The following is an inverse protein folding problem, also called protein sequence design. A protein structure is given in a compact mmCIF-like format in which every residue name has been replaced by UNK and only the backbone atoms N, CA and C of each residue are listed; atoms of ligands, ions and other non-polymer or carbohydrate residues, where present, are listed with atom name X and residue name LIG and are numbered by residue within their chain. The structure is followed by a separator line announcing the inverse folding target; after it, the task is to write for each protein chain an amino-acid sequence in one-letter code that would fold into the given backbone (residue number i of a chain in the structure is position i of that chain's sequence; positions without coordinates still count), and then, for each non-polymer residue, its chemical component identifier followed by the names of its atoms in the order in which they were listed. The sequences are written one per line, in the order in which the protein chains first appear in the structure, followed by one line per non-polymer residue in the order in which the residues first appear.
data_IF_727701437201
#
_entry.id   IF_727701437201
#
_cell.length_a   1.000
_cell.length_b   1.000
_cell.length_c   1.000
_cell.angle_alpha   90.00
_cell.angle_beta   90.00
_cell.angle_gamma   90.00
#
_symmetry.space_group_name_H-M   'P 1'
#
loop_
_entity.id
_entity.type
_entity.pdbx_description
1 polymer ?
#
# COMPACT_ATOMS: atom_id res chain seq x y z
N UNK A 1 5.83 38.10 -17.46
CA UNK A 1 4.40 38.15 -16.96
C UNK A 1 3.68 36.51 -17.05
N UNK A 2 4.11 35.79 -18.32
CA UNK A 2 3.10 34.42 -18.24
C UNK A 2 3.53 33.23 -17.33
N UNK A 3 5.10 33.56 -16.68
CA UNK A 3 5.32 32.28 -15.98
C UNK A 3 4.66 32.58 -14.27
N UNK A 4 4.30 33.65 -14.08
CA UNK A 4 3.38 33.54 -12.31
C UNK A 4 2.31 32.80 -12.76
N UNK A 5 1.09 33.30 -13.69
CA UNK A 5 0.20 32.55 -13.65
C UNK A 5 -0.19 31.14 -13.89
N UNK A 6 0.97 30.58 -14.31
CA UNK A 6 1.15 29.52 -14.01
C UNK A 6 1.22 28.41 -12.99
N UNK A 7 2.14 29.00 -12.16
CA UNK A 7 2.65 28.88 -10.53
C UNK A 7 1.47 28.91 -9.72
N UNK A 8 0.57 30.26 -10.14
CA UNK A 8 -1.33 30.31 -9.31
C UNK A 8 -1.78 28.89 -9.55
N UNK A 9 -1.46 28.40 -10.67
CA UNK A 9 -2.57 27.16 -11.02
C UNK A 9 -1.91 26.31 -10.74
N UNK A 10 -0.94 25.98 -10.87
CA UNK A 10 -0.88 25.28 -9.93
C UNK A 10 -0.49 25.15 -8.14
N UNK A 11 -0.74 26.03 -7.76
CA UNK A 11 -1.01 25.97 -6.15
C UNK A 11 -2.34 25.90 -5.87
N UNK A 12 -3.41 26.21 -6.76
CA UNK A 12 -5.00 26.04 -6.71
C UNK A 12 -5.26 24.34 -6.95
N UNK A 13 -4.69 23.90 -7.52
CA UNK A 13 -5.12 22.68 -7.59
C UNK A 13 -4.19 21.45 -6.46
N UNK A 14 -3.15 22.00 -5.46
CA UNK A 14 -2.59 21.13 -4.64
C UNK A 14 -3.53 21.47 -3.14
N UNK A 15 -5.17 22.43 -2.90
CA UNK A 15 -5.61 22.60 -2.18
C UNK A 15 -6.57 21.17 -2.10
N UNK A 16 -6.12 20.67 -0.97
CA UNK A 16 -6.68 19.30 -0.40
C UNK A 16 -8.82 19.85 -0.74
N UNK A 17 -9.51 19.11 -1.34
CA UNK A 17 -10.43 19.01 -0.48
C UNK A 17 -11.09 18.72 0.89
N UNK A 18 -10.91 19.89 1.35
CA UNK A 18 -11.54 19.34 2.72
C UNK A 18 -13.12 18.93 2.57
N UNK A 19 -13.53 17.84 2.74
CA UNK A 19 -14.79 17.18 2.52
C UNK A 19 -15.46 17.95 3.77
N UNK A 20 -16.65 18.53 4.32
CA UNK A 20 -17.28 19.06 5.26
C UNK A 20 -17.90 18.00 5.70
N UNK A 21 -17.79 17.29 6.73
CA UNK A 21 -18.31 16.76 7.77
C UNK A 21 -19.54 16.87 8.07
N UNK A 22 -20.91 16.83 7.25
CA UNK A 22 -22.00 16.99 7.65
C UNK A 22 -22.11 15.71 8.91
N UNK A 23 -21.96 16.19 9.95
CA UNK A 23 -22.75 15.89 11.06
C UNK A 23 -24.32 15.44 11.11
N UNK A 24 -24.79 14.62 10.23
CA UNK A 24 -25.78 14.22 10.56
C UNK A 24 -25.87 13.08 11.71
N UNK A 25 -26.54 13.47 12.84
CA UNK A 25 -26.84 13.17 13.67
C UNK A 25 -28.11 12.40 13.63
N UNK A 26 -28.03 10.91 13.57
CA UNK A 26 -29.16 10.31 13.71
C UNK A 26 -28.74 8.88 15.04
N UNK A 27 -30.06 9.20 15.79
CA UNK A 27 -30.00 8.57 17.02
C UNK A 27 -29.89 7.13 16.37
N UNK A 28 -29.53 6.22 17.22
CA UNK A 28 -30.05 5.07 17.44
C UNK A 28 -31.18 3.81 16.73
N UNK A 29 -30.31 2.52 16.88
CA UNK A 29 -31.10 1.78 17.26
C UNK A 29 -30.27 0.49 16.38
N UNK A 30 -30.30 -0.31 17.29
CA UNK A 30 -29.27 -2.05 16.77
C UNK A 30 -28.01 -2.16 16.91
N UNK A 31 -27.93 -2.90 17.63
CA UNK A 31 -26.20 -3.28 18.00
C UNK A 31 -26.20 -4.61 17.16
N UNK A 32 -25.89 -4.31 15.81
CA UNK A 32 -25.42 -5.17 15.17
C UNK A 32 -24.07 -4.80 14.70
N UNK A 33 -23.28 -5.48 15.27
CA UNK A 33 -21.56 -4.71 15.02
C UNK A 33 -21.84 -5.47 13.35
N UNK A 34 -21.32 -4.77 12.57
CA UNK A 34 -21.52 -5.03 11.03
C UNK A 34 -20.16 -5.37 11.16
N UNK A 35 -19.90 -6.23 11.23
CA UNK A 35 -18.35 -7.08 10.78
C UNK A 35 -18.05 -7.26 9.67
N UNK A 36 -17.22 -5.85 9.62
CA UNK A 36 -16.92 -5.20 8.15
C UNK A 36 -15.95 -6.54 8.13
N UNK A 37 -16.46 -7.36 6.62
CA UNK A 37 -15.56 -7.89 6.39
C UNK A 37 -14.04 -7.65 5.13
N UNK A 38 -13.02 -7.95 6.21
CA UNK A 38 -11.98 -6.91 5.29
C UNK A 38 -11.65 -8.01 4.26
N UNK A 39 -11.54 -6.54 2.96
CA UNK A 39 -10.40 -7.25 1.88
C UNK A 39 -9.12 -7.45 1.30
N UNK A 40 -8.52 -8.24 1.46
CA UNK A 40 -6.57 -8.39 0.99
C UNK A 40 -6.48 -8.84 0.15
N UNK A 41 -5.27 -8.70 -0.52
CA UNK A 41 -4.68 -9.10 -1.50
C UNK A 41 -4.41 -10.39 -0.70
N UNK A 42 -4.09 -11.61 -1.67
CA UNK A 42 -3.89 -12.90 -1.72
C UNK A 42 -2.69 -12.91 -2.53
N UNK A 43 -1.43 -13.54 -2.29
CA UNK A 43 -0.02 -14.23 -3.34
C UNK A 43 0.12 -15.62 -2.01
N UNK A 44 -0.11 -16.52 -2.36
CA UNK A 44 0.20 -17.67 -2.09
C UNK A 44 1.70 -17.83 -1.72
N UNK A 45 2.47 -17.15 -3.00
CA UNK A 45 4.11 -17.82 -3.00
C UNK A 45 4.64 -16.53 -4.00
N UNK A 46 5.22 -15.64 -3.59
CA UNK A 46 6.20 -14.85 -4.63
C UNK A 46 7.72 -14.60 -3.94
N UNK A 47 8.21 -14.50 -4.80
CA UNK A 47 10.14 -14.44 -4.93
C UNK A 47 10.57 -13.11 -4.93
N UNK A 48 11.34 -12.52 -3.96
CA UNK A 48 11.49 -10.99 -3.64
C UNK A 48 10.87 -10.25 -3.99
N UNK A 49 10.04 -9.24 -4.40
CA UNK A 49 8.97 -8.33 -4.35
C UNK A 49 7.86 -8.66 -5.37
N UNK A 50 8.21 -9.47 -6.06
CA UNK A 50 7.34 -10.00 -7.60
C UNK A 50 6.33 -10.93 -6.90
N UNK A 51 4.64 -10.52 -6.73
CA UNK A 51 3.89 -11.52 -6.57
C UNK A 51 2.58 -11.65 -7.28
N UNK A 52 2.30 -12.34 -8.14
CA UNK A 52 0.38 -12.69 -8.47
C UNK A 52 -0.17 -12.29 -7.56
N UNK A 53 -0.88 -11.78 -7.47
CA UNK A 53 -1.82 -11.14 -6.80
C UNK A 53 -3.47 -11.43 -6.90
N UNK A 54 -3.93 -11.89 -5.80
CA UNK A 54 -5.93 -12.30 -6.47
C UNK A 54 -6.59 -11.30 -5.47
N UNK A 55 -7.56 -11.00 -5.33
CA UNK A 55 -8.23 -9.92 -4.14
C UNK A 55 -8.71 -11.31 -3.47
N UNK A 56 -8.89 -11.16 -1.91
CA UNK A 56 -10.00 -12.45 -1.11
C UNK A 56 -10.46 -11.49 0.30
N UNK A 57 -11.75 -11.91 0.57
CA UNK A 57 -12.38 -11.73 1.35
C UNK A 57 -12.04 -12.01 3.18
N UNK A 58 -11.76 -11.95 3.82
CA UNK A 58 -10.97 -12.53 5.33
C UNK A 58 -12.31 -12.81 6.10
N UNK A 59 -12.28 -14.24 6.49
CA UNK A 59 -13.35 -14.22 7.81
C UNK A 59 -13.23 -13.25 9.32
N UNK A 60 -14.06 -13.29 9.63
CA UNK A 60 -14.79 -12.60 10.86
C UNK A 60 -13.80 -13.19 11.86
N UNK A 61 -11.93 -11.72 12.39
CA UNK A 61 -11.62 -11.97 12.98
C UNK A 61 -9.93 -12.02 12.40
N UNK A 62 -10.12 -12.04 11.18
CA UNK A 62 -8.90 -12.32 10.57
C UNK A 62 -8.76 -11.41 9.87
N UNK A 63 -7.53 -10.96 9.88
CA UNK A 63 -6.75 -9.80 9.07
C UNK A 63 -6.11 -9.97 8.03
N UNK A 64 -5.43 -8.98 7.09
CA UNK A 64 -4.39 -8.46 6.38
C UNK A 64 -3.18 -8.97 6.75
N UNK A 65 -2.60 -9.78 6.13
CA UNK A 65 -1.15 -10.24 6.32
C UNK A 65 -0.01 -9.53 4.84
N UNK A 66 0.82 -9.65 5.71
CA UNK A 66 1.95 -9.42 4.35
C UNK A 66 3.70 -10.66 5.63
N UNK A 67 3.28 -11.39 4.65
CA UNK A 67 4.43 -12.71 5.03
C UNK A 67 6.11 -12.60 4.55
N UNK A 68 7.06 -12.48 5.02
CA UNK A 68 8.39 -11.94 4.57
C UNK A 68 8.93 -13.11 5.20
N UNK A 69 10.32 -14.03 4.58
CA UNK A 69 11.17 -14.74 5.27
C UNK A 69 12.17 -15.21 4.14
N UNK A 70 12.97 -15.65 4.35
CA UNK A 70 14.11 -16.24 3.35
C UNK A 70 14.87 -17.64 3.59
N UNK A 71 14.30 -18.13 2.11
CA UNK A 71 14.49 -19.20 1.82
C UNK A 71 16.33 -19.60 1.62
N UNK A 72 16.53 -20.30 2.01
CA UNK A 72 18.39 -20.91 1.66
C UNK A 72 19.23 -19.58 1.82
N UNK A 73 18.60 -18.46 3.06
CA UNK A 73 19.60 -17.09 2.83
C UNK A 73 19.88 -16.09 1.97
N UNK A 74 19.44 -16.76 0.57
CA UNK A 74 19.17 -15.92 -0.26
C UNK A 74 18.79 -15.55 -1.10
N UNK A 75 17.07 -16.60 -0.93
CA UNK A 75 15.65 -16.47 -1.55
C UNK A 75 14.95 -15.62 -0.78
N UNK A 76 14.74 -14.40 -1.04
CA UNK A 76 13.33 -13.34 -0.24
C UNK A 76 12.37 -14.24 -0.93
N UNK A 77 11.55 -14.29 -0.11
CA UNK A 77 9.95 -15.09 0.20
C UNK A 77 8.90 -14.41 0.55
N UNK A 78 7.77 -14.05 -0.12
CA UNK A 78 6.70 -13.11 -0.03
C UNK A 78 5.01 -13.65 -0.02
N UNK A 79 4.53 -13.53 0.87
CA UNK A 79 3.18 -14.47 0.73
C UNK A 79 2.15 -13.48 1.40
N UNK A 80 1.14 -13.51 0.91
CA UNK A 80 -0.10 -12.17 1.31
C UNK A 80 -1.23 -13.19 1.57
N UNK A 81 -2.19 -12.37 1.96
CA UNK A 81 -3.24 -13.04 2.33
C UNK A 81 -4.12 -12.96 3.80
N UNK A 82 -5.32 -13.52 4.58
CA UNK A 82 -5.71 -13.58 5.57
C UNK A 82 -5.18 -14.30 6.60
N UNK A 83 -4.80 -13.70 7.50
CA UNK A 83 -4.60 -14.46 9.04
C UNK A 83 -4.83 -14.32 10.26
N UNK A 84 -5.66 -15.39 11.10
CA UNK A 84 -5.69 -14.89 12.59
C UNK A 84 -4.94 -13.96 13.11
N UNK A 85 -5.78 -12.94 13.85
CA UNK A 85 -5.26 -11.96 14.40
C UNK A 85 -4.42 -12.77 15.78
N UNK A 86 -4.35 -13.83 16.27
CA UNK A 86 -2.78 -14.42 17.30
C UNK A 86 -1.56 -15.14 16.68
N UNK A 87 -2.15 -15.22 15.45
CA UNK A 87 -0.65 -15.45 14.20
C UNK A 87 -0.07 -14.20 13.65
N UNK A 88 -0.56 -13.01 13.49
CA UNK A 88 0.34 -11.80 13.64
C UNK A 88 1.20 -11.45 14.42
N UNK A 89 2.44 -11.08 13.43
CA UNK A 89 3.93 -11.09 14.26
C UNK A 89 4.64 -12.15 14.51
N UNK A 90 4.17 -13.10 14.45
CA UNK A 90 4.51 -14.42 14.92
C UNK A 90 5.47 -15.00 14.13
N UNK A 91 6.84 -15.54 14.26
CA UNK A 91 7.21 -16.22 13.45
C UNK A 91 6.87 -17.75 12.88
N UNK A 92 6.79 -17.63 12.04
CA UNK A 92 6.26 -19.44 11.60
C UNK A 92 7.63 -19.63 10.86
N UNK A 93 7.83 -21.32 10.81
CA UNK A 93 8.24 -22.01 10.02
C UNK A 93 7.77 -22.64 9.20
N UNK A 94 7.91 -22.44 7.60
CA UNK A 94 7.32 -22.72 6.52
C UNK A 94 8.34 -23.94 5.69
N UNK A 95 7.56 -25.12 5.35
CA UNK A 95 8.23 -25.39 4.19
C UNK A 95 8.04 -25.27 2.58
N UNK A 96 9.14 -24.94 2.11
CA UNK A 96 9.01 -24.71 0.69
C UNK A 96 9.17 -25.85 0.10
N UNK A 97 8.63 -26.38 -0.49
CA UNK A 97 8.71 -27.87 -1.57
C UNK A 97 9.05 -29.18 -0.84
N UNK A 98 8.60 -30.40 -1.54
CA UNK A 98 8.94 -31.92 -0.64
C UNK A 98 9.78 -32.10 -0.38
N UNK A 99 11.12 -31.14 -0.27
CA UNK A 99 12.55 -31.27 0.15
C UNK A 99 13.28 -30.96 0.93
N UNK A 100 12.15 -30.32 1.89
CA UNK A 100 13.07 -30.03 3.62
C UNK A 100 13.48 -28.72 3.39
N UNK A 101 13.37 -27.95 2.40
CA UNK A 101 13.35 -26.60 2.20
C UNK A 101 12.91 -25.54 3.77
N UNK A 102 13.51 -25.86 4.94
CA UNK A 102 12.31 -24.98 5.79
C UNK A 102 13.04 -23.51 6.56
N UNK A 103 12.08 -22.33 6.21
CA UNK A 103 12.44 -21.15 6.20
C UNK A 103 11.52 -20.67 7.48
N UNK A 104 12.23 -19.68 7.66
CA UNK A 104 11.64 -18.79 8.88
C UNK A 104 11.23 -17.42 8.05
N UNK A 105 9.18 -17.68 8.44
CA UNK A 105 8.28 -16.60 7.75
C UNK A 105 8.02 -15.81 8.94
N UNK A 106 7.84 -14.16 9.21
CA UNK A 106 7.16 -13.12 10.00
C UNK A 106 6.23 -12.15 8.82
N UNK A 107 4.87 -12.96 9.56
CA UNK A 107 3.46 -12.34 8.95
C UNK A 107 3.01 -10.84 9.61
N UNK A 108 3.24 -9.77 8.97
CA UNK A 108 2.76 -8.69 9.49
C UNK A 108 1.40 -8.14 8.88
N UNK A 109 0.94 -7.59 10.16
CA UNK A 109 -0.88 -7.29 9.87
C UNK A 109 -1.07 -6.50 9.89
N UNK A 110 -2.48 -6.04 9.35
CA UNK A 110 -2.76 -4.50 9.38
C UNK A 110 -4.11 -4.43 8.90
N UNK A 111 -5.38 -3.47 9.63
CA UNK A 111 -6.32 -3.77 9.96
C UNK A 111 -7.37 -2.59 8.72
N UNK A 112 -6.72 -2.43 7.69
CA UNK A 112 -7.17 -1.78 6.57
C UNK A 112 -7.49 -2.96 4.98
N UNK A 113 -8.60 -2.49 4.65
CA UNK A 113 -9.27 -3.03 3.23
C UNK A 113 -7.48 -2.64 2.38
N UNK A 114 -7.38 -3.60 1.34
CA UNK A 114 -6.25 -3.83 0.92
C UNK A 114 -4.76 -2.98 1.47
N UNK A 115 -4.90 -3.24 2.32
CA UNK A 115 -3.52 -2.99 3.25
C UNK A 115 -2.15 -3.53 2.88
N UNK A 116 -2.46 -4.53 2.86
CA UNK A 116 -1.54 -5.37 2.00
C UNK A 116 -1.20 -5.41 1.02
N UNK A 117 -1.00 -4.44 0.47
CA UNK A 117 -0.92 -4.14 -1.51
C UNK A 117 0.66 -4.10 -1.10
N UNK A 118 1.33 -4.45 -2.36
CA UNK A 118 2.91 -4.22 -2.86
C UNK A 118 3.22 -2.24 -2.79
N UNK A 119 4.28 -1.82 -1.77
CA UNK A 119 4.81 -0.52 -2.10
C UNK A 119 3.76 0.41 -2.44
N UNK A 120 3.11 1.15 -1.78
CA UNK A 120 2.21 2.27 -2.08
C UNK A 120 3.67 3.55 -2.02
N UNK A 121 3.96 3.83 -2.93
CA UNK A 121 5.31 4.80 -2.96
C UNK A 121 4.59 6.06 -2.59
N UNK A 122 5.66 6.35 -1.49
CA UNK A 122 5.19 7.58 -0.50
C UNK A 122 5.02 8.55 -0.96
N UNK A 123 3.46 9.33 -1.00
CA UNK A 123 3.27 10.32 -2.10
C UNK A 123 4.41 11.75 -1.66
N UNK A 124 5.44 11.61 -1.19
CA UNK A 124 6.34 13.04 -1.55
C UNK A 124 7.22 12.31 -1.97
N UNK A 125 7.65 10.93 -2.03
CA UNK A 125 8.62 10.40 -3.54
C UNK A 125 7.96 10.85 -4.84
N UNK A 126 6.69 11.07 -4.65
CA UNK A 126 6.10 11.07 -6.16
C UNK A 126 6.07 12.48 -6.59
N UNK A 127 5.65 13.47 -5.32
CA UNK A 127 5.64 14.82 -5.68
C UNK A 127 6.98 15.45 -5.85
N UNK A 128 8.59 14.69 -5.22
CA UNK A 128 9.82 15.25 -5.56
C UNK A 128 9.93 14.68 -7.43
N UNK A 129 9.20 13.99 -7.57
CA UNK A 129 9.59 13.35 -9.01
C UNK A 129 8.67 13.97 -10.08
N UNK A 130 7.58 14.74 -9.73
CA UNK A 130 6.46 15.45 -10.63
C UNK A 130 7.54 16.65 -10.26
N UNK A 131 7.96 17.26 -9.35
CA UNK A 131 9.04 18.89 -9.13
C UNK A 131 9.87 18.77 -9.84
N UNK A 132 11.14 17.29 -10.30
CA UNK A 132 12.02 17.53 -10.65
C UNK A 132 11.52 17.66 -12.09
N UNK A 133 10.63 17.00 -12.61
CA UNK A 133 10.56 16.90 -13.68
C UNK A 133 10.08 18.17 -14.27
N UNK A 134 9.33 18.64 -13.76
CA UNK A 134 8.32 19.96 -14.03
C UNK A 134 9.57 21.36 -13.92
N UNK A 135 10.74 21.13 -13.26
CA UNK A 135 11.68 22.06 -13.20
C UNK A 135 12.76 21.92 -14.13
N UNK A 136 12.91 20.55 -14.79
CA UNK A 136 13.44 19.87 -15.97
C UNK A 136 13.24 20.52 -17.03
N UNK A 137 11.89 20.52 -17.12
CA UNK A 137 11.64 20.95 -18.68
C UNK A 137 11.45 22.47 -18.29
N UNK A 138 11.02 23.05 -17.29
CA UNK A 138 11.06 24.87 -17.41
C UNK A 138 12.39 25.45 -17.57
N UNK A 139 13.41 24.70 -17.16
CA UNK A 139 15.05 25.41 -17.60
C UNK A 139 14.87 25.26 -18.97
N UNK A 140 14.80 24.06 -19.45
CA UNK A 140 14.85 23.55 -20.75
C UNK A 140 14.58 24.69 -21.74
N UNK A 141 13.16 24.88 -21.75
CA UNK A 141 12.39 26.02 -22.14
C UNK A 141 13.40 27.56 -22.15
N UNK A 142 13.44 27.85 -21.08
CA UNK A 142 14.07 28.72 -20.61
C UNK A 142 15.37 28.84 -21.60
N UNK A 143 16.55 28.05 -21.77
CA UNK A 143 17.82 28.00 -22.77
C UNK A 143 17.54 27.69 -24.08
N UNK A 144 16.14 27.56 -24.34
CA UNK A 144 15.83 27.90 -26.14
C UNK A 144 15.18 28.98 -26.53
N UNK A 145 14.94 30.19 -25.84
CA UNK A 145 14.40 31.49 -25.99
C UNK A 145 15.59 32.61 -25.76
N UNK A 146 16.66 32.45 -26.30
CA UNK A 146 17.67 33.37 -26.18
C UNK A 146 18.74 33.28 -27.10
N UNK A 147 18.02 33.03 -28.33
CA UNK A 147 18.40 33.27 -29.89
C UNK A 147 18.06 34.33 -30.43
#
# INVERSE_FOLDING_TARGET
MKGLIFCAFAIMMLTPAQGEEEEQLMESVGFEEDEKLLECFRCDLGFWDTCYTTETICSVGERCYTGRGKAADTLDVKTLGCVKADECDVETTVELFSNNTIFVMTKNCCDASFCNSAHKLPTAILLYLIVDVLTAWYLSEASTGSQ
#
